data_IF_688947547438
#
_entry.id   IF_688947547438
#
_cell.length_a   1.000
_cell.length_b   1.000
_cell.length_c   1.000
_cell.angle_alpha   90.00
_cell.angle_beta   90.00
_cell.angle_gamma   90.00
#
_symmetry.space_group_name_H-M   'P 1'
#
loop_
_entity.id
_entity.type
_entity.pdbx_description
1 polymer ?
#
# COMPACT_ATOMS: atom_id res chain seq x y z
N UNK A 1 5.00 -20.45 -4.42
CA UNK A 1 5.44 -19.18 -4.89
C UNK A 1 6.70 -18.70 -3.86
N UNK A 2 7.50 -17.80 -4.59
CA UNK A 2 8.31 -17.41 -3.36
C UNK A 2 8.42 -15.89 -3.56
N UNK A 3 8.40 -15.22 -2.22
CA UNK A 3 8.46 -13.77 -2.17
C UNK A 3 9.10 -13.32 -0.69
N UNK A 4 10.12 -12.24 -1.21
CA UNK A 4 10.62 -11.09 -0.22
C UNK A 4 9.69 -11.02 0.93
N UNK A 5 10.23 -11.34 2.39
CA UNK A 5 9.49 -10.75 3.41
C UNK A 5 10.32 -10.00 4.21
N UNK A 6 9.47 -8.16 4.43
CA UNK A 6 10.09 -7.91 4.59
C UNK A 6 10.76 -7.46 6.21
N UNK A 7 10.29 -8.20 7.03
CA UNK A 7 9.96 -8.30 8.25
C UNK A 7 11.51 -9.47 8.69
N UNK A 8 11.38 -10.61 7.49
CA UNK A 8 12.19 -11.42 7.45
C UNK A 8 13.72 -11.17 7.02
N UNK A 9 13.54 -9.84 6.49
CA UNK A 9 14.62 -9.45 4.96
C UNK A 9 15.10 -10.54 4.36
N UNK A 10 14.28 -11.55 3.90
CA UNK A 10 14.75 -12.88 2.95
C UNK A 10 13.40 -13.21 2.12
N UNK A 11 14.23 -13.90 0.88
CA UNK A 11 12.97 -14.25 0.27
C UNK A 11 12.65 -15.71 0.45
N UNK A 12 11.61 -16.07 1.06
CA UNK A 12 10.47 -16.88 1.84
C UNK A 12 9.46 -17.63 1.04
N UNK A 13 9.36 -19.03 1.35
CA UNK A 13 8.61 -20.21 0.18
C UNK A 13 7.13 -19.41 0.64
N UNK A 14 6.47 -18.99 0.26
CA UNK A 14 4.81 -18.34 0.75
C UNK A 14 4.14 -19.73 0.26
N UNK A 15 2.84 -20.41 0.67
CA UNK A 15 2.35 -21.65 0.68
C UNK A 15 0.64 -20.48 0.63
N UNK A 16 -0.07 -20.35 -0.46
CA UNK A 16 -1.26 -20.25 -0.26
C UNK A 16 -1.89 -20.97 0.51
N UNK A 17 -3.12 -20.87 0.83
CA UNK A 17 -4.40 -21.77 1.22
C UNK A 17 -5.16 -21.28 -0.06
N UNK A 18 -6.70 -21.81 0.24
CA UNK A 18 -7.48 -21.76 -0.91
C UNK A 18 -7.70 -19.83 -1.33
N UNK A 19 -7.91 -19.42 -0.12
CA UNK A 19 -8.16 -17.69 0.01
C UNK A 19 -6.61 -17.37 0.35
N UNK A 20 -6.34 -16.17 -0.19
CA UNK A 20 -5.42 -15.73 0.09
C UNK A 20 -5.93 -14.20 0.47
N UNK A 21 -5.61 -13.69 1.59
CA UNK A 21 -6.28 -12.44 2.16
C UNK A 21 -4.97 -11.37 2.08
N UNK A 22 -5.68 -10.78 1.23
CA UNK A 22 -4.40 -9.56 1.30
C UNK A 22 -5.22 -8.09 2.05
N UNK A 23 -3.69 -7.34 2.65
CA UNK A 23 -4.13 -5.87 3.12
C UNK A 23 -2.99 -4.89 2.27
N UNK A 24 -3.59 -3.89 1.49
CA UNK A 24 -2.83 -2.85 0.87
C UNK A 24 -3.15 -1.45 1.75
N UNK A 25 -2.36 -0.95 2.46
CA UNK A 25 -2.39 0.29 2.59
C UNK A 25 -2.85 1.26 1.49
N UNK A 26 -4.30 1.47 2.06
CA UNK A 26 -4.62 2.64 0.76
C UNK A 26 -4.15 4.31 0.80
N UNK A 27 -4.77 5.15 0.24
CA UNK A 27 -4.51 6.65 0.39
C UNK A 27 -5.19 7.60 1.44
N UNK A 28 -4.52 8.42 1.41
CA UNK A 28 -4.96 9.44 2.16
C UNK A 28 -6.17 10.31 0.80
N UNK A 29 -7.41 10.30 0.64
CA UNK A 29 -7.81 11.38 -0.80
C UNK A 29 -7.99 12.56 -0.57
N UNK A 30 -6.48 13.34 -0.72
CA UNK A 30 -6.72 14.84 -0.48
C UNK A 30 -5.35 15.47 -1.82
N UNK A 31 -5.39 14.58 -2.74
CA UNK A 31 -4.93 14.95 -4.18
C UNK A 31 -4.57 13.66 -5.10
N UNK A 32 -4.41 14.13 -6.46
CA UNK A 32 -4.37 12.83 -7.41
C UNK A 32 -3.12 11.73 -7.18
N UNK A 33 -3.73 10.36 -7.75
CA UNK A 33 -2.86 9.72 -7.59
C UNK A 33 -1.57 9.72 -8.60
N UNK A 34 -0.18 9.59 -7.85
CA UNK A 34 0.96 9.70 -8.40
C UNK A 34 1.30 8.50 -8.94
N UNK A 35 2.45 8.44 -9.41
CA UNK A 35 3.24 7.10 -10.00
C UNK A 35 4.01 5.99 -8.42
N UNK A 36 4.06 6.77 -7.76
CA UNK A 36 4.17 5.80 -6.96
C UNK A 36 3.35 5.00 -6.04
N UNK A 37 1.96 5.42 -6.12
CA UNK A 37 0.73 5.23 -5.51
C UNK A 37 0.49 4.07 -6.90
N UNK A 38 0.45 4.48 -7.87
CA UNK A 38 0.09 3.63 -8.99
C UNK A 38 0.80 2.43 -9.22
N UNK A 39 1.84 2.40 -8.83
CA UNK A 39 3.18 1.31 -8.33
C UNK A 39 3.01 0.56 -7.22
N UNK A 40 2.25 0.37 -6.18
CA UNK A 40 2.11 -0.05 -4.73
C UNK A 40 0.97 -0.83 -5.74
N UNK A 41 -0.35 -0.17 -6.25
CA UNK A 41 -1.56 -1.09 -6.23
C UNK A 41 -1.05 -1.96 -7.80
N UNK A 42 -0.49 -1.45 -8.33
CA UNK A 42 0.30 -2.32 -9.70
C UNK A 42 0.45 -3.84 -9.54
N UNK A 43 1.50 -4.00 -8.36
CA UNK A 43 1.93 -4.87 -7.59
C UNK A 43 1.19 -5.77 -6.93
N UNK A 44 0.29 -5.18 -5.83
CA UNK A 44 -0.69 -5.97 -5.49
C UNK A 44 -1.85 -6.53 -6.08
N UNK A 45 -2.26 -5.76 -7.73
CA UNK A 45 -2.82 -6.42 -9.05
C UNK A 45 -2.45 -7.89 -9.75
N UNK A 46 -0.56 -7.57 -9.71
CA UNK A 46 -0.15 -8.52 -9.78
C UNK A 46 -0.40 -9.92 -9.08
N UNK A 47 -0.35 -9.62 -7.39
CA UNK A 47 -0.16 -10.89 -6.83
C UNK A 47 -1.52 -11.61 -6.80
N UNK A 48 -2.67 -10.63 -7.13
CA UNK A 48 -4.29 -11.37 -6.76
C UNK A 48 -4.46 -12.14 -8.41
N UNK A 49 -3.79 -11.29 -9.36
CA UNK A 49 -3.62 -12.16 -10.79
C UNK A 49 -2.88 -13.11 -10.78
N UNK A 50 -2.26 -13.37 -10.15
CA UNK A 50 -1.14 -14.56 -10.63
C UNK A 50 -1.72 -15.96 -9.28
N UNK A 51 -2.28 -15.46 -7.76
CA UNK A 51 -3.02 -16.12 -6.82
C UNK A 51 -4.11 -17.05 -7.88
N UNK A 52 -4.81 -15.69 -8.71
CA UNK A 52 -6.23 -16.64 -9.28
C UNK A 52 -5.76 -17.10 -10.54
N UNK A 53 -4.97 -17.00 -11.39
CA UNK A 53 -4.64 -17.69 -12.45
C UNK A 53 -3.69 -19.28 -11.66
N UNK A 54 -3.47 -19.46 -10.86
CA UNK A 54 -2.81 -20.83 -9.82
C UNK A 54 -3.95 -21.11 -8.95
N UNK A 55 -5.13 -21.07 -9.63
CA UNK A 55 -6.78 -21.29 -8.77
C UNK A 55 -7.49 -21.03 -7.33
N UNK A 56 -6.67 -20.16 -6.98
CA UNK A 56 -6.41 -19.27 -5.65
C UNK A 56 -7.39 -18.28 -5.76
N UNK A 57 -8.59 -18.33 -4.70
CA UNK A 57 -9.62 -17.43 -4.91
C UNK A 57 -8.47 -16.08 -3.41
N UNK A 58 -8.97 -14.68 -3.83
CA UNK A 58 -8.09 -13.53 -3.35
C UNK A 58 -9.29 -12.60 -2.84
N UNK A 59 -8.93 -12.45 -1.51
CA UNK A 59 -9.88 -11.03 -0.98
C UNK A 59 -8.77 -9.93 -0.56
N UNK A 60 -8.24 -9.16 -1.61
CA UNK A 60 -7.69 -7.89 -1.49
C UNK A 60 -8.46 -6.87 -1.03
N UNK A 61 -7.91 -6.11 0.44
CA UNK A 61 -8.54 -4.86 1.28
C UNK A 61 -7.86 -3.64 0.58
N UNK A 62 -8.24 -2.58 0.42
CA UNK A 62 -7.39 -1.33 0.44
C UNK A 62 -8.38 -0.61 1.58
N UNK A 63 -7.71 0.41 2.31
CA UNK A 63 -8.55 1.73 3.13
C UNK A 63 -8.08 2.63 2.00
N UNK A 64 -9.57 3.56 2.54
CA UNK A 64 -9.26 4.87 2.41
C UNK A 64 -9.11 5.53 3.75
N UNK A 65 -8.01 6.28 3.82
CA UNK A 65 -8.25 7.31 4.86
C UNK A 65 -8.55 8.34 4.48
N UNK A 66 -10.02 8.49 5.66
CA UNK A 66 -10.76 10.10 5.04
C UNK A 66 -11.05 10.75 6.03
N UNK A 67 -9.88 10.41 7.23
CA UNK A 67 -9.99 10.94 8.63
C UNK A 67 -8.30 11.24 8.85
N UNK A 68 -7.38 12.56 8.39
CA UNK A 68 -6.58 12.25 9.35
C UNK A 68 -5.72 13.35 8.75
N UNK A 69 -4.69 14.60 8.96
CA UNK A 69 -4.47 15.95 9.80
C UNK A 69 -3.94 16.13 8.17
N UNK A 70 -3.80 15.20 6.94
CA UNK A 70 -3.54 16.09 6.12
C UNK A 70 -4.64 16.12 4.85
N UNK A 71 -5.80 15.19 5.31
CA UNK A 71 -6.80 15.66 4.23
C UNK A 71 -7.75 16.78 5.00
N UNK A 72 -7.83 16.71 6.23
CA UNK A 72 -8.22 17.96 7.11
C UNK A 72 -7.82 19.47 6.71
N UNK A 73 -6.38 19.16 6.77
CA UNK A 73 -5.65 20.65 6.49
C UNK A 73 -6.34 21.00 5.41
N UNK A 74 -5.84 20.13 4.05
CA UNK A 74 -6.52 20.38 2.59
C UNK A 74 -7.59 20.87 2.56
N UNK A 75 -8.57 20.40 3.10
CA UNK A 75 -10.36 20.35 3.39
C UNK A 75 -9.99 21.77 3.71
N UNK A 76 -9.86 22.62 4.68
CA UNK A 76 -9.25 23.83 5.39
C UNK A 76 -9.10 24.75 3.85
N UNK A 77 -7.80 24.43 3.41
CA UNK A 77 -6.87 25.49 2.56
C UNK A 77 -8.05 25.83 1.04
N UNK A 78 -8.91 24.72 0.86
CA UNK A 78 -9.88 24.55 -0.38
C UNK A 78 -11.06 24.79 0.20
N UNK A 79 -11.47 25.61 1.91
CA UNK A 79 -12.45 25.94 2.28
C UNK A 79 -13.66 25.00 1.77
N UNK A 80 -13.43 23.56 1.95
CA UNK A 80 -14.40 22.26 1.37
C UNK A 80 -14.86 21.78 2.81
N UNK A 81 -15.76 20.58 2.33
CA UNK A 81 -15.89 19.55 3.28
C UNK A 81 -14.89 18.60 3.53
N UNK A 82 -14.14 17.91 4.29
CA UNK A 82 -13.39 16.78 4.79
C UNK A 82 -13.86 15.59 3.67
N UNK A 83 -14.81 14.96 3.53
CA UNK A 83 -15.08 14.42 2.88
C UNK A 83 -15.91 14.28 1.69
N UNK A 84 -16.44 15.60 1.28
CA UNK A 84 -16.35 16.22 -0.16
C UNK A 84 -15.25 16.08 -0.82
N UNK A 85 -13.87 16.38 -0.05
CA UNK A 85 -12.71 16.57 -1.27
C UNK A 85 -12.27 14.91 -1.12
N UNK A 86 -12.64 13.99 0.07
CA UNK A 86 -12.09 12.24 -0.13
C UNK A 86 -13.20 12.06 -1.04
N UNK A 87 -14.51 11.98 -1.17
CA UNK A 87 -15.51 11.51 -2.18
C UNK A 87 -14.66 11.77 -3.73
N UNK A 88 -14.33 13.14 -4.22
CA UNK A 88 -13.78 13.85 -5.75
C UNK A 88 -12.64 13.30 -5.82
N UNK A 89 -12.01 12.91 -4.66
CA UNK A 89 -10.17 12.50 -4.95
C UNK A 89 -9.97 11.07 -5.07
N UNK A 90 -11.19 10.16 -4.31
CA UNK A 90 -11.56 8.83 -4.75
C UNK A 90 -12.03 8.50 -6.03
N UNK A 91 -13.03 9.21 -6.47
CA UNK A 91 -13.16 8.76 -7.87
C UNK A 91 -12.61 9.29 -8.79
N UNK A 92 -11.29 10.19 -8.55
CA UNK A 92 -10.47 10.46 -9.77
C UNK A 92 -9.37 9.34 -9.43
N UNK A 93 -9.31 8.86 -8.66
CA UNK A 93 -8.38 7.51 -8.10
C UNK A 93 -8.54 6.01 -8.68
N UNK A 94 -9.68 5.64 -8.53
CA UNK A 94 -10.69 4.88 -8.74
C UNK A 94 -10.50 5.17 -10.44
N UNK A 95 -10.48 6.04 -11.15
CA UNK A 95 -10.66 5.91 -12.73
C UNK A 95 -9.46 6.05 -13.72
N UNK A 96 -8.21 6.81 -12.55
CA UNK A 96 -7.28 6.41 -12.89
C UNK A 96 -6.25 4.79 -12.96
N UNK A 97 -6.89 4.19 -11.77
CA UNK A 97 -7.00 2.63 -11.49
C UNK A 97 -7.37 2.34 -12.48
N UNK A 98 -8.44 1.72 -12.70
CA UNK A 98 -9.37 1.62 -14.16
C UNK A 98 -8.67 1.69 -15.62
N UNK A 99 -7.84 2.68 -15.69
CA UNK A 99 -7.29 3.06 -17.05
C UNK A 99 -6.18 2.03 -16.91
N UNK A 100 -5.50 2.02 -15.63
CA UNK A 100 -4.14 0.53 -15.62
C UNK A 100 -4.77 -0.50 -15.52
N UNK A 101 -6.02 -0.74 -15.82
CA UNK A 101 -6.77 -2.35 -15.72
C UNK A 101 -6.56 -3.11 -14.37
N UNK A 102 -6.33 -2.40 -13.48
CA UNK A 102 -6.67 -2.82 -12.20
C UNK A 102 -7.98 -3.88 -11.55
N UNK A 103 -7.49 -5.01 -11.16
CA UNK A 103 -8.78 -5.85 -10.41
C UNK A 103 -9.16 -4.97 -9.52
N UNK A 104 -10.81 -5.16 -9.32
CA UNK A 104 -11.34 -4.85 -8.34
C UNK A 104 -10.80 -5.73 -6.98
N UNK A 105 -10.93 -4.45 -5.92
CA UNK A 105 -10.61 -5.03 -4.92
C UNK A 105 -11.75 -5.50 -4.13
N UNK A 106 -11.76 -6.58 -3.04
CA UNK A 106 -12.70 -7.06 -2.35
C UNK A 106 -13.78 -5.76 -1.48
N UNK A 107 -12.85 -5.12 -0.87
CA UNK A 107 -13.39 -3.99 0.07
C UNK A 107 -12.68 -3.13 -0.59
N UNK A 108 -13.28 -2.18 0.05
CA UNK A 108 -12.76 -0.64 0.46
C UNK A 108 -12.87 0.47 1.30
N UNK A 109 -12.89 -0.13 2.43
CA UNK A 109 -13.56 0.18 3.53
C UNK A 109 -12.61 1.72 4.30
N UNK A 110 -13.46 2.73 4.51
CA UNK A 110 -13.33 3.87 4.75
C UNK A 110 -13.01 4.15 7.07
N UNK A 111 -11.77 4.95 6.86
CA UNK A 111 -11.79 5.30 8.69
C UNK A 111 -12.48 5.67 9.38
N UNK A 112 -13.37 6.40 8.87
CA UNK A 112 -14.30 7.09 9.40
C UNK A 112 -15.72 5.69 9.85
N UNK A 113 -15.56 5.00 8.72
CA UNK A 113 -16.79 3.71 9.00
C UNK A 113 -16.20 2.93 10.26
N UNK A 114 -15.20 2.98 10.57
CA UNK A 114 -14.24 1.83 11.46
C UNK A 114 -14.56 2.38 13.09
N UNK A 115 -15.34 3.38 13.57
CA UNK A 115 -14.82 4.14 14.48
C UNK A 115 -15.15 3.24 15.89
N UNK A 116 -16.25 2.90 15.66
CA UNK A 116 -16.64 1.46 17.00
C UNK A 116 -15.71 0.54 17.07
N UNK A 117 -14.81 -0.29 16.20
CA UNK A 117 -14.16 -0.77 16.03
C UNK A 117 -12.70 -0.39 16.48
N UNK A 118 -12.28 0.68 16.35
CA UNK A 118 -11.10 1.25 16.85
C UNK A 118 -11.39 1.97 17.92
N UNK A 119 -12.18 1.98 18.42
CA UNK A 119 -12.43 2.42 20.04
C UNK A 119 -12.22 1.16 20.91
N UNK A 120 -12.90 0.10 20.60
CA UNK A 120 -12.95 -1.05 20.79
C UNK A 120 -11.52 -1.67 21.29
N UNK A 121 -10.54 -1.21 20.11
CA UNK A 121 -8.94 -2.03 19.66
C UNK A 121 -8.30 -0.88 20.95
N UNK A 122 -9.04 0.38 20.85
CA UNK A 122 -8.35 0.83 22.12
C UNK A 122 -8.41 0.53 23.42
N UNK A 123 -9.88 0.33 23.83
CA UNK A 123 -10.38 -0.20 24.59
C UNK A 123 -9.46 -1.35 25.51
N UNK A 124 -9.53 -2.39 24.86
CA UNK A 124 -8.98 -3.56 24.58
C UNK A 124 -7.11 -3.05 25.10
N UNK A 125 -6.42 -2.73 24.12
CA UNK A 125 -5.18 -2.07 24.53
C UNK A 125 -4.77 -1.54 25.83
N UNK A 126 -5.81 -0.87 26.46
CA UNK A 126 -5.88 -0.25 27.59
C UNK A 126 -5.94 -1.23 28.72
N UNK A 127 -6.62 -1.85 28.64
CA UNK A 127 -7.15 -2.82 29.71
C UNK A 127 -5.67 -4.23 30.05
N UNK A 128 -5.02 -3.97 28.67
CA UNK A 128 -3.88 -5.29 28.82
C UNK A 128 -2.55 -4.38 28.83
N UNK A 129 -2.78 -3.21 29.04
CA UNK A 129 -1.58 -2.34 29.82
C UNK A 129 -1.34 -1.82 28.63
N UNK A 130 -0.90 -1.92 27.40
CA UNK A 130 -0.25 -1.65 25.96
C UNK A 130 -0.47 -0.27 25.62
N UNK A 131 -1.43 0.48 26.47
CA UNK A 131 -2.04 1.64 25.99
C UNK A 131 -2.18 2.79 27.59
N UNK A 132 -2.41 4.21 27.11
CA UNK A 132 -2.23 5.14 28.34
C UNK A 132 -2.97 6.09 27.92
N UNK A 133 -3.85 7.02 29.08
CA UNK A 133 -3.86 7.88 28.92
C UNK A 133 -3.06 9.57 29.36
N UNK A 134 -2.71 10.49 28.41
CA UNK A 134 -1.97 11.40 28.73
C UNK A 134 -2.40 12.81 27.93
N UNK A 135 -2.37 13.85 28.52
CA UNK A 135 -2.61 15.03 27.93
C UNK A 135 -4.01 15.07 26.92
N UNK A 136 -5.18 14.18 27.50
CA UNK A 136 -6.46 14.40 26.32
C UNK A 136 -6.71 12.83 25.83
N UNK A 137 -5.17 12.11 25.25
CA UNK A 137 -5.27 11.88 24.35
C UNK A 137 -4.61 10.62 24.94
N UNK A 138 -4.79 9.07 24.11
CA UNK A 138 -4.72 7.78 24.37
C UNK A 138 -3.04 7.59 23.81
N UNK A 139 -2.45 7.29 24.34
CA UNK A 139 -0.84 6.89 23.43
C UNK A 139 -0.54 5.18 23.62
N UNK A 140 -0.26 4.30 22.68
CA UNK A 140 0.08 2.97 22.63
C UNK A 140 1.77 3.42 23.05
N UNK A 141 2.03 2.43 24.56
CA UNK A 141 3.43 2.50 24.68
C UNK A 141 4.15 1.50 24.39
N UNK A 142 5.04 1.94 23.35
CA UNK A 142 6.15 1.08 22.75
C UNK A 142 7.08 -0.03 23.58
N UNK A 143 7.24 0.50 24.92
CA UNK A 143 7.65 0.00 25.71
C UNK A 143 7.32 -1.16 26.29
N UNK A 144 6.10 -1.53 25.80
CA UNK A 144 5.17 -2.36 26.51
C UNK A 144 5.01 -3.68 25.51
N UNK A 145 5.68 -3.87 24.40
CA UNK A 145 5.53 -4.82 22.96
C UNK A 145 7.27 -4.53 22.65
N UNK A 146 7.77 -5.79 23.44
CA UNK A 146 8.72 -6.18 23.05
C UNK A 146 9.88 -6.58 21.81
N UNK A 147 8.97 -6.51 21.03
CA UNK A 147 8.96 -7.09 19.28
C UNK A 147 9.43 -5.68 18.67
N UNK A 148 8.87 -4.37 19.28
CA UNK A 148 8.79 -3.16 18.54
C UNK A 148 9.94 -2.89 17.49
N UNK A 149 10.07 -2.86 16.59
CA UNK A 149 11.36 -2.66 15.59
C UNK A 149 11.99 -4.14 14.70
N UNK A 150 10.87 -4.90 14.98
CA UNK A 150 10.97 -6.21 14.41
C UNK A 150 10.67 -5.80 12.53
N UNK A 151 9.67 -5.26 12.19
CA UNK A 151 9.02 -5.28 10.81
C UNK A 151 10.66 -4.65 10.17
N UNK A 152 10.71 -2.95 10.93
CA UNK A 152 11.74 -2.73 10.04
C UNK A 152 13.14 -2.63 10.22
N UNK A 153 13.80 -3.87 10.95
CA UNK A 153 15.13 -4.06 11.63
C UNK A 153 15.78 -2.04 12.11
N UNK A 154 14.83 -1.51 12.07
CA UNK A 154 15.80 -0.23 12.36
C UNK A 154 16.67 0.41 13.99
N UNK A 155 17.50 0.74 13.95
CA UNK A 155 18.13 1.67 15.29
C UNK A 155 17.04 2.46 15.80
N UNK A 156 17.57 2.48 17.39
CA UNK A 156 15.95 3.64 17.86
C UNK A 156 16.29 5.04 16.93
N UNK A 157 17.37 5.87 16.99
CA UNK A 157 18.24 7.17 16.25
C UNK A 157 16.99 6.91 15.43
N UNK A 158 16.95 6.15 14.05
CA UNK A 158 16.56 6.18 13.13
C UNK A 158 15.36 6.51 12.98
N UNK A 159 14.39 5.11 13.98
CA UNK A 159 13.12 5.23 14.67
C UNK A 159 12.66 6.51 14.92
N UNK A 160 13.15 7.14 15.04
CA UNK A 160 12.88 8.73 16.10
C UNK A 160 13.26 10.09 14.83
N UNK A 161 14.07 9.55 13.92
CA UNK A 161 14.30 10.60 12.78
C UNK A 161 13.15 10.07 12.06
N UNK A 162 12.46 9.20 11.44
CA UNK A 162 11.68 8.61 10.64
C UNK A 162 10.39 9.04 11.76
N UNK A 163 10.12 8.62 12.61
CA UNK A 163 8.89 9.32 13.78
C UNK A 163 8.44 10.81 13.53
N UNK A 164 9.46 11.78 13.51
CA UNK A 164 9.53 13.28 13.42
C UNK A 164 9.05 13.69 11.72
N UNK A 165 9.34 13.05 11.02
CA UNK A 165 9.43 13.16 9.45
C UNK A 165 7.90 12.60 9.14
N UNK A 166 7.30 11.48 9.77
CA UNK A 166 5.60 11.41 9.70
C UNK A 166 5.02 11.85 10.79
N UNK A 167 5.30 13.09 11.55
CA UNK A 167 4.14 13.43 12.22
C UNK A 167 4.26 12.89 13.29
N UNK A 168 5.47 12.08 13.90
CA UNK A 168 4.91 11.23 15.29
C UNK A 168 5.38 12.54 16.89
N UNK A 169 5.90 13.73 16.15
CA UNK A 169 5.64 14.50 17.71
C UNK A 169 7.28 13.48 18.51
N UNK A 170 7.75 13.52 18.47
CA UNK A 170 9.12 12.53 19.70
C UNK A 170 9.30 13.53 20.61
N UNK A 171 8.77 14.81 19.96
CA UNK A 171 9.52 16.14 21.14
C UNK A 171 7.71 16.29 22.42
N UNK A 172 6.55 15.88 22.08
CA UNK A 172 5.70 16.00 23.02
C UNK A 172 5.58 14.87 24.12
N UNK A 173 5.80 16.34 25.10
CA UNK A 173 5.73 15.89 26.95
C UNK A 173 5.05 15.09 27.35
N UNK A 174 3.49 14.60 26.68
CA UNK A 174 2.47 14.14 27.07
C UNK A 174 3.16 11.98 26.74
N UNK A 175 4.06 11.88 25.95
CA UNK A 175 4.19 10.59 25.79
C UNK A 175 5.25 10.12 26.77
N UNK A 176 5.72 9.09 27.30
CA UNK A 176 6.45 8.17 28.22
C UNK A 176 7.88 8.08 27.45
N UNK A 177 7.27 7.62 26.24
CA UNK A 177 9.03 7.41 25.12
C UNK A 177 8.51 8.30 24.10
N UNK A 178 9.62 8.58 23.58
CA UNK A 178 9.49 9.59 22.21
C UNK A 178 8.48 8.50 21.35
N UNK A 179 8.95 7.22 21.02
CA UNK A 179 8.64 6.80 19.96
C UNK A 179 6.83 6.40 20.28
N UNK A 180 6.19 6.31 21.54
CA UNK A 180 5.01 6.32 21.62
C UNK A 180 4.52 7.12 20.71
N UNK A 181 3.34 6.36 20.34
CA UNK A 181 2.36 7.01 18.85
C UNK A 181 0.42 7.28 19.61
N UNK A 182 0.11 8.10 18.75
CA UNK A 182 -1.54 8.52 19.14
C UNK A 182 -2.45 6.83 18.68
N UNK A 183 -3.37 6.63 19.33
CA UNK A 183 -4.05 5.90 19.02
C UNK A 183 -5.92 7.09 19.33
N UNK A 184 -5.70 7.73 20.30
CA UNK A 184 -6.74 8.79 20.46
C UNK A 184 -6.34 10.05 20.44
N UNK A 185 -6.79 11.19 19.91
CA UNK A 185 -6.41 12.34 19.98
C UNK A 185 -7.88 13.44 20.24
N UNK A 186 -7.60 14.62 20.76
CA UNK A 186 -8.80 15.47 20.57
C UNK A 186 -8.85 16.15 19.75
N UNK A 187 -9.93 16.34 19.43
CA UNK A 187 -10.37 17.02 17.83
C UNK A 187 -10.23 19.04 18.02
N UNK A 188 -9.92 19.58 16.74
CA UNK A 188 -9.76 20.81 16.82
C UNK A 188 -11.46 21.29 16.67
N UNK A 189 -11.57 22.40 17.28
CA UNK A 189 -13.44 22.97 17.13
C UNK A 189 -13.53 22.65 15.95
N UNK A 190 -12.81 23.01 14.72
CA UNK A 190 -13.65 22.61 13.55
C UNK A 190 -13.21 21.50 12.70
N UNK A 191 -12.37 20.41 13.80
CA UNK A 191 -12.29 19.45 12.84
C UNK A 191 -13.50 18.11 13.55
N UNK A 192 -13.60 16.91 12.79
CA UNK A 192 -14.83 15.59 13.16
C UNK A 192 -14.29 15.19 14.58
N UNK A 193 -15.23 14.95 15.08
CA UNK A 193 -14.87 14.70 16.45
C UNK A 193 -16.21 13.40 16.83
N UNK A 194 -15.60 12.18 17.31
CA UNK A 194 -16.40 11.45 17.63
C UNK A 194 -17.10 11.00 19.44
N UNK A 195 -17.45 11.06 20.25
CA UNK A 195 -17.77 10.30 21.30
C UNK A 195 -16.98 9.34 21.56
N UNK A 196 -16.13 9.45 23.13
CA UNK A 196 -15.22 8.17 23.65
C UNK A 196 -15.14 8.34 25.09
N UNK A 197 -14.95 6.98 25.31
CA UNK A 197 -14.65 7.15 26.79
C UNK A 197 -13.73 8.23 27.11
N UNK A 198 -12.87 8.51 26.60
CA UNK A 198 -11.48 9.48 26.89
C UNK A 198 -11.73 10.92 26.36
N UNK A 199 -12.75 11.51 26.33
CA UNK A 199 -13.43 12.40 25.61
C UNK A 199 -13.80 12.51 23.73
N UNK A 200 -14.31 13.75 23.97
CA UNK A 200 -14.93 13.85 22.16
C UNK A 200 -13.00 14.16 21.42
N UNK A 201 -13.13 12.98 20.20
CA UNK A 201 -11.85 13.41 19.55
C UNK A 201 -12.10 12.52 18.19
N UNK A 202 -10.48 12.13 17.61
CA UNK A 202 -10.57 11.23 16.43
C UNK A 202 -9.64 10.70 16.43
N UNK A 203 -9.05 9.17 16.12
CA UNK A 203 -8.07 8.42 15.54
C UNK A 203 -6.95 8.90 15.18
N UNK A 204 -5.90 8.44 16.00
CA UNK A 204 -4.33 8.39 15.22
C UNK A 204 -3.85 7.57 14.21
N UNK A 205 -3.36 7.81 13.03
CA UNK A 205 -3.35 7.17 11.52
C UNK A 205 -3.23 6.15 11.49
N UNK A 206 -2.24 5.74 12.52
CA UNK A 206 -1.88 3.74 12.51
C UNK A 206 -3.46 2.93 13.00
N UNK A 207 -4.29 3.69 13.92
CA UNK A 207 -4.94 2.51 14.32
C UNK A 207 -6.37 2.34 13.78
N UNK A 208 -6.51 3.02 12.29
CA UNK A 208 -7.01 3.17 11.95
C UNK A 208 -7.02 1.38 10.67
N UNK A 209 -6.22 1.40 9.86
CA UNK A 209 -5.42 0.32 9.37
C UNK A 209 -5.65 -0.83 10.62
N UNK A 210 -5.23 -1.18 11.46
CA UNK A 210 -5.51 -2.14 12.55
C UNK A 210 -6.47 -2.22 12.65
N UNK A 211 -7.59 -1.86 12.67
CA UNK A 211 -8.92 -1.93 12.99
C UNK A 211 -10.04 -1.89 11.47
N UNK A 212 -9.60 -1.87 10.81
CA UNK A 212 -10.21 -2.33 9.33
C UNK A 212 -9.56 -3.37 9.06
N UNK A 213 -8.37 -3.69 9.29
CA UNK A 213 -7.65 -4.90 8.75
C UNK A 213 -8.50 -6.34 9.36
N UNK A 214 -8.29 -5.99 10.96
CA UNK A 214 -9.02 -7.23 11.60
C UNK A 214 -10.68 -6.86 11.77
N UNK A 215 -11.11 -6.24 11.00
CA UNK A 215 -12.72 -5.80 10.76
C UNK A 215 -12.70 -7.14 9.44
N UNK A 216 -11.64 -6.76 8.59
CA UNK A 216 -12.11 -7.16 7.33
C UNK A 216 -11.53 -8.60 6.85
N UNK A 217 -10.44 -8.92 7.17
CA UNK A 217 -9.61 -10.12 7.07
C UNK A 217 -9.32 -11.02 8.50
N UNK A 218 -9.89 -10.74 9.49
CA UNK A 218 -9.55 -11.63 11.02
C UNK A 218 -8.11 -11.03 11.64
N UNK A 219 -7.91 -11.38 12.56
CA UNK A 219 -6.27 -11.65 12.87
C UNK A 219 -5.11 -12.00 12.85
N UNK A 220 -5.25 -12.80 11.66
CA UNK A 220 -4.27 -12.70 10.58
C UNK A 220 -3.84 -12.76 9.61
N UNK A 221 -3.47 -11.83 8.56
CA UNK A 221 -3.45 -12.08 7.12
C UNK A 221 -2.60 -12.44 6.52
N UNK A 222 -2.93 -12.98 5.21
CA UNK A 222 -1.69 -13.99 4.88
C UNK A 222 -0.70 -12.91 3.96
N UNK A 223 -1.17 -11.70 3.54
CA UNK A 223 0.35 -10.61 2.71
C UNK A 223 -0.54 -8.90 2.74
N UNK A 224 0.95 -8.57 3.71
CA UNK A 224 0.26 -6.86 4.15
C UNK A 224 1.25 -6.42 3.74
N UNK A 225 1.06 -5.25 3.35
CA UNK A 225 2.01 -4.15 3.24
C UNK A 225 1.31 -3.09 2.22
N UNK A 226 2.56 -2.13 1.59
CA UNK A 226 2.22 -0.60 0.62
C UNK A 226 3.57 -0.50 0.51
N UNK A 227 3.63 1.01 0.03
CA UNK A 227 4.61 1.51 -0.28
C UNK A 227 6.36 1.01 0.75
N UNK A 228 7.43 1.19 0.47
CA UNK A 228 8.44 0.84 1.43
C UNK A 228 8.56 1.92 2.53
N UNK A 229 7.71 3.16 2.28
CA UNK A 229 7.70 4.27 3.59
C UNK A 229 7.05 3.96 4.37
N UNK A 230 6.06 2.98 4.25
CA UNK A 230 4.64 2.57 5.40
C UNK A 230 6.20 1.54 6.31
N UNK A 231 6.84 1.12 6.04
CA UNK A 231 7.36 0.03 7.04
C UNK A 231 7.33 0.77 8.36
N UNK A 232 8.17 1.47 8.79
CA UNK A 232 8.79 2.34 9.56
C UNK A 232 7.87 3.55 9.76
N UNK A 233 6.72 4.51 10.19
CA UNK A 233 6.42 3.74 11.28
C UNK A 233 5.12 3.05 11.04
N UNK A 234 4.49 3.17 10.15
CA UNK A 234 3.02 3.00 10.00
C UNK A 234 3.21 1.59 10.30
N UNK A 235 3.57 0.55 10.06
CA UNK A 235 3.58 -1.07 9.58
C UNK A 235 4.06 -1.91 10.75
N UNK A 236 4.93 -1.11 11.33
CA UNK A 236 5.30 -1.23 12.91
C UNK A 236 4.38 -0.89 13.61
N UNK A 237 3.53 0.05 13.95
CA UNK A 237 2.53 0.49 14.78
C UNK A 237 1.59 -0.15 14.62
N UNK A 238 1.18 -0.84 13.46
CA UNK A 238 0.02 -1.70 13.32
C UNK A 238 0.18 -2.91 14.01
N UNK A 239 1.29 -3.56 13.64
CA UNK A 239 2.10 -4.96 14.39
C UNK A 239 1.50 -4.58 15.35
N UNK A 240 2.16 -3.99 16.53
CA UNK A 240 2.44 -3.92 17.46
C UNK A 240 0.86 -3.39 18.23
N UNK A 241 -0.18 -2.92 17.37
CA UNK A 241 -1.63 -2.60 18.08
C UNK A 241 -2.12 -4.15 17.74
N UNK A 242 -2.09 -4.68 17.16
CA UNK A 242 -2.57 -5.59 16.37
C UNK A 242 -2.78 -6.89 17.24
N UNK A 243 -1.10 -7.06 17.51
CA UNK A 243 -0.44 -8.42 18.35
C UNK A 243 -0.47 -8.39 19.68
N UNK A 244 -0.69 -6.90 20.46
CA UNK A 244 -0.50 -6.75 21.81
C UNK A 244 -2.07 -6.81 22.51
N UNK A 245 -3.34 -6.96 21.33
CA UNK A 245 -4.45 -6.96 21.55
C UNK A 245 -4.99 -8.06 21.52
N UNK A 246 -4.82 -8.98 20.19
CA UNK A 246 -4.73 -10.38 19.35
C UNK A 246 -4.20 -11.49 20.36
N UNK A 247 -2.93 -11.17 20.45
CA UNK A 247 -2.16 -12.35 21.14
C UNK A 247 -1.80 -13.28 19.51
N UNK A 248 -1.97 -12.93 19.01
CA UNK A 248 -1.27 -13.96 17.55
C UNK A 248 -0.48 -12.83 16.53
N UNK A 249 -0.09 -13.63 15.59
CA UNK A 249 0.87 -13.22 14.70
C UNK A 249 -0.43 -12.13 14.24
N UNK A 250 0.15 -10.69 13.51
CA UNK A 250 -0.82 -10.10 12.60
C UNK A 250 -0.68 -10.48 11.23
N UNK A 251 0.42 -10.36 10.88
CA UNK A 251 0.65 -10.82 8.71
C UNK A 251 1.95 -11.92 8.76
N UNK A 252 1.33 -13.10 7.64
CA UNK A 252 2.07 -13.82 7.59
C UNK A 252 3.41 -13.54 6.87
N UNK A 253 3.11 -12.79 5.50
CA UNK A 253 4.61 -11.90 4.66
C UNK A 253 4.21 -10.43 4.60
N UNK A 254 5.01 -9.96 4.98
CA UNK A 254 5.43 -8.54 4.53
C UNK A 254 5.79 -8.14 3.33
N UNK A 255 4.60 -7.66 2.80
CA UNK A 255 5.08 -7.10 1.26
C UNK A 255 5.53 -5.44 0.88
N UNK A 256 6.48 -5.12 0.82
CA UNK A 256 6.79 -3.94 0.50
C UNK A 256 7.50 -3.57 -1.17
N UNK A 257 6.50 -2.73 -1.70
CA UNK A 257 6.97 -1.89 -3.04
C UNK A 257 7.81 -0.73 -2.81
N UNK A 258 8.87 -1.11 -3.78
CA UNK A 258 9.88 0.36 -3.67
C UNK A 258 9.78 1.88 -4.31
N UNK A 259 10.27 2.71 -3.47
CA UNK A 259 9.83 4.01 -3.99
C UNK A 259 10.09 4.58 -5.49
N UNK A 260 9.00 5.14 -6.01
CA UNK A 260 9.57 5.45 -7.07
C UNK A 260 9.93 7.42 -7.27
N UNK A 261 11.14 7.61 -7.85
CA UNK A 261 12.25 8.78 -7.76
C UNK A 261 12.12 9.36 -8.47
N UNK A 262 12.23 10.97 -8.70
CA UNK A 262 12.42 11.56 -9.98
C UNK A 262 13.57 12.36 -9.74
N UNK A 263 14.65 12.41 -10.70
CA UNK A 263 15.45 13.01 -10.54
C UNK A 263 16.88 12.93 -9.41
N UNK A 264 16.79 11.31 -8.88
CA UNK A 264 17.44 10.70 -7.90
C UNK A 264 16.57 11.64 -6.72
N UNK A 265 15.09 12.13 -6.73
CA UNK A 265 14.71 12.56 -5.53
C UNK A 265 13.07 11.49 -5.34
N UNK A 266 12.86 11.14 -3.93
CA UNK A 266 11.54 10.70 -3.85
C UNK A 266 10.55 11.23 -4.35
N UNK A 267 9.92 11.00 -5.13
CA UNK A 267 8.34 11.69 -5.46
C UNK A 267 7.92 12.16 -4.12
N UNK A 268 7.64 13.33 -3.93
CA UNK A 268 7.01 14.25 -2.73
C UNK A 268 6.12 15.30 -2.89
N UNK A 269 5.03 15.57 -2.73
CA UNK A 269 3.98 16.74 -2.87
C UNK A 269 4.71 17.53 -2.12
N UNK A 270 5.52 17.92 -0.88
CA UNK A 270 6.36 18.91 -0.50
C UNK A 270 7.49 19.77 -1.70
N UNK A 271 7.80 18.34 -2.29
CA UNK A 271 8.49 18.96 -3.27
C UNK A 271 8.16 19.20 -5.11
N UNK A 272 7.14 19.17 -5.19
CA UNK A 272 6.05 19.20 -6.32
C UNK A 272 6.81 18.73 -7.29
N UNK A 273 7.66 17.24 -7.67
CA UNK A 273 7.80 16.42 -8.01
C UNK A 273 7.29 15.16 -8.56
N UNK A 274 5.90 15.41 -8.46
CA UNK A 274 4.98 14.27 -8.71
C UNK A 274 4.83 13.83 -10.05
N UNK A 275 4.38 12.78 -10.56
CA UNK A 275 4.15 12.49 -12.25
C UNK A 275 3.15 11.87 -11.72
N UNK A 276 1.94 12.27 -12.09
CA UNK A 276 0.29 12.22 -12.06
C UNK A 276 0.12 10.78 -13.41
N UNK A 277 -0.48 9.40 -13.17
CA UNK A 277 -1.28 9.02 -14.14
C UNK A 277 -1.97 9.00 -14.67
N UNK A 278 -3.24 9.87 -14.49
CA UNK A 278 -4.13 10.68 -15.61
C UNK A 278 -3.49 11.76 -16.27
N UNK A 279 -2.06 12.26 -16.20
CA UNK A 279 -1.79 12.58 -17.36
C UNK A 279 -0.64 12.18 -18.00
N UNK A 280 -0.32 11.05 -17.53
CA UNK A 280 0.42 10.13 -18.69
C UNK A 280 -0.57 9.40 -19.70
N UNK A 281 -1.70 8.99 -19.22
CA UNK A 281 -3.01 8.32 -19.98
C UNK A 281 -3.07 9.77 -20.45
N UNK A 282 -3.01 10.64 -21.12
CA UNK A 282 -3.81 11.38 -21.78
C UNK A 282 -2.92 11.53 -23.09
N UNK A 283 -1.63 11.11 -23.12
CA UNK A 283 -0.36 11.17 -23.82
C UNK A 283 0.02 9.98 -24.42
N UNK A 284 0.05 8.69 -23.54
CA UNK A 284 0.28 7.88 -23.79
C UNK A 284 -0.97 6.37 -23.70
N UNK A 285 -0.83 5.16 -24.38
CA UNK A 285 -1.77 4.06 -23.87
C UNK A 285 -1.39 3.39 -22.11
N UNK A 286 -2.40 3.61 -21.85
CA UNK A 286 -2.26 3.31 -20.43
C UNK A 286 -1.92 1.87 -19.95
N UNK A 287 -2.21 0.72 -21.15
CA UNK A 287 -1.58 -0.38 -21.55
C UNK A 287 0.02 0.10 -21.55
N UNK A 288 1.03 0.86 -22.27
CA UNK A 288 2.00 0.93 -22.18
C UNK A 288 2.45 1.64 -21.01
N UNK A 289 1.89 2.82 -20.04
CA UNK A 289 2.03 3.22 -18.72
C UNK A 289 1.92 1.80 -17.49
N UNK A 290 1.13 0.88 -17.68
CA UNK A 290 1.51 -0.24 -17.03
C UNK A 290 2.55 -1.15 -17.34
N UNK A 291 2.81 -1.25 -18.13
CA UNK A 291 4.22 -2.04 -18.84
C UNK A 291 5.68 -1.15 -18.16
N UNK A 292 5.01 -0.04 -18.06
CA UNK A 292 6.78 1.29 -17.49
C UNK A 292 7.09 0.83 -16.44
N UNK A 293 5.50 0.70 -15.15
CA UNK A 293 5.83 0.33 -14.07
C UNK A 293 6.34 -1.21 -13.60
N UNK A 294 5.84 -2.01 -14.91
CA UNK A 294 5.70 -3.30 -14.55
C UNK A 294 7.72 -3.51 -15.03
N UNK A 295 8.01 -2.90 -15.61
CA UNK A 295 9.42 -2.79 -16.39
C UNK A 295 10.36 -2.80 -14.92
N UNK A 296 10.38 -2.49 -13.66
CA UNK A 296 11.13 -2.27 -12.72
C UNK A 296 10.33 -3.68 -11.72
N UNK A 297 11.50 -4.31 -10.75
CA UNK A 297 11.54 -4.99 -9.91
C UNK A 297 10.62 -4.39 -9.13
N UNK A 298 9.54 -4.88 -7.99
CA UNK A 298 9.09 -4.40 -7.00
C UNK A 298 9.90 -3.52 -5.51
N UNK A 299 10.67 -4.76 -5.32
CA UNK A 299 11.75 -4.46 -4.42
C UNK A 299 13.06 -3.24 -4.90
N UNK A 300 12.80 -2.87 -5.84
CA UNK A 300 14.04 -1.64 -6.17
C UNK A 300 13.50 -0.27 -6.25
N UNK A 301 13.85 0.58 -5.33
CA UNK A 301 13.85 2.05 -5.58
C UNK A 301 14.26 2.03 -7.17
N UNK A 302 13.60 2.91 -7.59
CA UNK A 302 13.71 3.49 -9.30
C UNK A 302 13.60 5.05 -9.53
N UNK A 303 14.11 5.77 -10.13
CA UNK A 303 13.78 7.00 -10.59
C UNK A 303 12.94 6.79 -12.19
N UNK A 304 11.90 7.54 -12.25
CA UNK A 304 10.70 7.95 -13.20
C UNK A 304 11.70 9.00 -14.27
N UNK A 305 11.82 8.13 -15.59
CA UNK A 305 12.11 9.09 -16.93
C UNK A 305 11.37 8.49 -18.01
N UNK A 306 10.42 9.84 -18.14
CA UNK A 306 9.83 9.62 -18.93
C UNK A 306 9.88 9.95 -20.46
N UNK A 307 11.10 10.01 -20.66
CA UNK A 307 11.74 10.51 -21.92
C UNK A 307 12.17 8.81 -22.42
N UNK A 308 12.24 8.23 -21.46
CA UNK A 308 12.96 6.87 -21.79
C UNK A 308 11.91 5.42 -21.34
N UNK A 309 11.43 5.72 -20.19
CA UNK A 309 10.68 4.54 -19.48
C UNK A 309 9.26 4.54 -20.82
N UNK A 310 8.54 5.22 -21.15
CA UNK A 310 7.50 5.61 -21.99
C UNK A 310 7.87 4.94 -23.21
N UNK A 311 8.54 6.01 -23.94
CA UNK A 311 8.90 4.91 -25.55
C UNK A 311 9.24 3.57 -25.33
N UNK A 312 10.17 2.97 -23.96
CA UNK A 312 10.36 1.68 -24.16
C UNK A 312 9.03 0.90 -23.95
N UNK A 313 8.31 1.27 -23.46
CA UNK A 313 6.91 0.81 -22.66
C UNK A 313 5.91 0.57 -24.00
N UNK A 314 5.95 1.52 -24.48
CA UNK A 314 5.21 2.29 -26.29
C UNK A 314 5.85 0.81 -27.41
N UNK A 315 7.32 0.67 -27.29
CA UNK A 315 7.45 0.04 -28.29
C UNK A 315 7.74 -1.54 -27.83
N UNK A 316 7.94 -2.14 -26.50
CA UNK A 316 7.30 -3.27 -26.23
C UNK A 316 5.62 -3.55 -26.35
N UNK A 317 4.90 -2.69 -25.87
CA UNK A 317 3.33 -3.25 -26.30
C UNK A 317 2.94 -2.86 -27.91
N UNK A 318 3.83 -2.49 -29.07
CA UNK A 318 3.60 -2.31 -30.16
C UNK A 318 4.30 -3.72 -30.59
N UNK A 319 5.41 -4.24 -29.93
CA UNK A 319 6.03 -5.71 -30.84
C UNK A 319 4.73 -6.66 -30.24
N UNK A 320 4.35 -6.99 -28.98
CA UNK A 320 3.33 -7.79 -28.51
C UNK A 320 2.01 -8.08 -29.19
N UNK A 321 1.77 -6.55 -29.68
CA UNK A 321 0.83 -6.29 -30.68
C UNK A 321 0.57 -6.67 -32.12
N UNK A 322 2.17 -6.72 -32.27
CA UNK A 322 2.46 -7.44 -33.68
C UNK A 322 2.22 -8.95 -33.59
N UNK A 323 2.76 -9.43 -32.82
CA UNK A 323 2.53 -11.04 -32.30
C UNK A 323 1.57 -11.98 -32.81
N UNK A 324 1.39 -12.73 -33.46
CA UNK A 324 0.45 -13.64 -33.93
C UNK A 324 -0.64 -14.07 -33.31
N UNK A 325 -2.03 -14.31 -33.73
CA UNK A 325 -3.12 -15.17 -32.89
C UNK A 325 -2.65 -16.46 -32.49
N UNK A 326 -3.23 -16.99 -30.84
CA UNK A 326 -2.71 -18.15 -30.48
C UNK A 326 -2.82 -18.45 -28.97
N UNK A 327 -2.86 -19.45 -28.82
CA UNK A 327 -3.04 -19.67 -27.39
C UNK A 327 -1.74 -18.98 -26.46
N UNK A 328 -0.51 -19.14 -26.81
CA UNK A 328 0.67 -18.67 -26.49
C UNK A 328 1.15 -18.99 -24.85
N UNK A 329 0.78 -20.54 -24.56
CA UNK A 329 1.16 -21.50 -23.94
C UNK A 329 2.57 -21.30 -23.24
N UNK A 330 3.48 -20.84 -24.20
CA UNK A 330 4.81 -21.53 -23.75
C UNK A 330 5.53 -19.18 -23.27
N UNK A 331 4.88 -18.79 -23.40
CA UNK A 331 4.49 -17.18 -22.87
C UNK A 331 4.72 -17.43 -21.38
N UNK A 332 2.84 -17.53 -21.30
CA UNK A 332 2.09 -17.51 -20.05
C UNK A 332 3.25 -18.88 -19.25
N UNK A 333 3.34 -19.78 -19.55
CA UNK A 333 4.37 -20.64 -18.81
C UNK A 333 5.80 -19.74 -18.42
N UNK A 334 6.28 -19.34 -18.72
CA UNK A 334 7.56 -18.01 -18.37
C UNK A 334 7.32 -16.98 -17.70
N UNK A 335 5.87 -16.73 -17.28
CA UNK A 335 5.72 -15.49 -17.28
C UNK A 335 5.02 -16.01 -15.84
N UNK A 336 4.41 -17.34 -15.66
CA UNK A 336 4.04 -17.83 -14.45
C UNK A 336 5.13 -18.37 -13.50
N UNK A 337 6.21 -18.44 -14.32
CA UNK A 337 7.75 -18.82 -13.69
C UNK A 337 8.74 -17.81 -13.11
N UNK A 338 8.71 -16.53 -13.90
CA UNK A 338 8.82 -15.45 -13.21
C UNK A 338 8.34 -14.99 -12.66
N UNK A 339 7.02 -15.03 -12.52
CA UNK A 339 6.05 -14.27 -11.04
C UNK A 339 6.22 -15.02 -9.78
N UNK A 340 6.59 -16.81 -10.07
CA UNK A 340 6.37 -17.42 -8.96
C UNK A 340 7.81 -17.35 -7.96
N UNK A 341 8.98 -16.32 -8.79
CA UNK A 341 9.99 -16.05 -7.93
C UNK A 341 10.33 -14.61 -7.89
N UNK A 342 9.53 -14.77 -6.66
CA UNK A 342 9.85 -12.93 -6.08
C UNK A 342 8.97 -12.32 -6.71
N UNK A 343 8.09 -12.30 -7.98
CA UNK A 343 7.42 -11.67 -8.55
C UNK A 343 8.23 -10.65 -9.48
N UNK A 344 8.44 -11.14 -10.21
CA UNK A 344 9.67 -11.03 -11.14
C UNK A 344 9.73 -10.22 -12.29
N UNK A 345 8.56 -9.34 -12.46
CA UNK A 345 8.34 -8.82 -13.35
C UNK A 345 8.93 -7.94 -14.75
N UNK A 346 10.19 -7.96 -14.13
CA UNK A 346 11.05 -7.82 -15.92
C UNK A 346 11.19 -8.90 -16.64
N UNK A 347 11.78 -9.80 -15.92
CA UNK A 347 12.11 -11.25 -16.51
C UNK A 347 10.64 -11.54 -17.23
N UNK A 348 9.28 -11.99 -16.22
CA UNK A 348 7.69 -11.86 -17.13
C UNK A 348 7.86 -10.75 -18.17
N UNK A 349 8.30 -9.82 -18.35
CA UNK A 349 8.50 -9.03 -19.42
C UNK A 349 9.32 -9.26 -21.00
N UNK A 350 10.53 -9.40 -20.30
CA UNK A 350 11.86 -10.10 -21.02
C UNK A 350 11.34 -11.33 -21.70
N UNK A 351 10.20 -12.77 -20.93
CA UNK A 351 9.88 -13.94 -21.61
C UNK A 351 8.91 -13.52 -22.83
N UNK A 352 8.25 -12.52 -22.52
CA UNK A 352 7.33 -11.79 -23.52
C UNK A 352 7.70 -11.59 -24.98
N UNK A 353 8.57 -10.33 -24.87
CA UNK A 353 9.78 -9.80 -25.63
C UNK A 353 10.49 -11.00 -26.66
N UNK A 354 11.07 -12.24 -26.34
CA UNK A 354 11.23 -13.26 -27.22
C UNK A 354 10.24 -13.89 -27.83
N UNK A 355 9.67 -14.56 -27.07
CA UNK A 355 8.06 -15.03 -27.84
C UNK A 355 7.53 -13.73 -28.98
N UNK A 356 7.35 -13.06 -28.53
CA UNK A 356 7.03 -12.14 -29.89
C UNK A 356 7.79 -11.78 -30.59
N UNK A 357 9.16 -11.60 -30.77
CA UNK A 357 10.43 -11.72 -31.87
C UNK A 357 10.40 -12.78 -32.36
N UNK A 358 10.07 -14.05 -31.85
CA UNK A 358 10.30 -15.38 -32.27
C UNK A 358 9.13 -15.62 -33.08
N UNK A 359 8.10 -14.21 -33.39
CA UNK A 359 6.79 -14.62 -34.35
C UNK A 359 5.53 -15.99 -33.09
N UNK A 360 5.94 -15.82 -32.13
CA UNK A 360 4.80 -16.66 -31.50
C UNK A 360 4.22 -16.12 -30.47
N UNK A 361 2.64 -16.55 -30.68
CA UNK A 361 1.84 -15.69 -29.58
C UNK A 361 1.76 -15.36 -28.00
N UNK A 362 1.70 -14.23 -27.77
CA UNK A 362 1.61 -13.30 -26.12
C UNK A 362 0.48 -13.10 -25.43
N UNK A 363 -0.61 -13.53 -26.19
CA UNK A 363 -1.46 -12.57 -25.78
C UNK A 363 -2.10 -13.07 -24.19
N UNK A 364 -2.14 -14.88 -23.74
CA UNK A 364 -2.44 -15.08 -22.17
C UNK A 364 -1.39 -14.88 -21.34
N UNK A 365 0.30 -14.72 -21.68
CA UNK A 365 1.20 -14.14 -20.89
C UNK A 365 0.94 -12.68 -20.46
N UNK A 366 0.54 -11.96 -21.60
CA UNK A 366 0.24 -10.35 -21.49
C UNK A 366 -1.02 -10.10 -20.61
N UNK A 367 -2.31 -10.90 -21.20
CA UNK A 367 -3.26 -10.96 -20.11
C UNK A 367 -3.11 -11.41 -18.83
N UNK A 368 -2.06 -11.98 -18.14
CA UNK A 368 -2.13 -12.23 -16.89
C UNK A 368 -1.37 -11.25 -16.26
N UNK A 369 -0.60 -10.77 -17.09
CA UNK A 369 0.17 -9.62 -16.55
C UNK A 369 -0.91 -8.24 -16.49
N UNK A 370 -1.89 -8.41 -16.74
CA UNK A 370 -2.83 -7.22 -17.19
C UNK A 370 -3.06 -6.63 -18.30
N UNK A 371 -2.11 -6.79 -19.14
CA UNK A 371 -2.35 -6.14 -20.79
C UNK A 371 -3.15 -6.89 -21.26
N UNK A 372 -4.03 -5.92 -22.26
CA UNK A 372 -4.77 -6.25 -23.15
C UNK A 372 -4.56 -5.82 -24.79
N UNK A 373 -3.96 -6.93 -25.41
CA UNK A 373 -3.48 -6.41 -27.22
C UNK A 373 -4.54 -6.15 -27.76
#
# INVERSE_FOLDING_TARGET
>A
MRLYDTARGEVVTFEPGPLVTMYSCGITPYDAAHLGHAAVYVYFDMLQRYFRDLGHDTKCVRNVTDVDDDILRKARELGVHYLDLAAEEMARFDAEMSLLNLLPVYSEPRATSAISEILSLIGVALENGHAYLSGGSVYFSVASFREFGRISGFGRDQMLTLAAEQGGHPEDSNKRDPLDFVLWQPSLPDEPAWESRWGPGRPGWHIECSALALRELGETIDIHGGGRDLVFPHHECETAQSEAVTGKPFVRLWFHVGLVGLGGTKMSKSLGNLVFVGELCKEWDPAAVRLALLAHHYRSDWDWRTDQDMPAAASRLALWASAPEGDGTSGLRAVRDALGDDLDTPRALVALDEEATAGRPVAAGAALLGVTL
#
